data_IF_841592542393
#
_entry.id   IF_841592542393
#
_cell.length_a   1.000
_cell.length_b   1.000
_cell.length_c   1.000
_cell.angle_alpha   90.00
_cell.angle_beta   90.00
_cell.angle_gamma   90.00
#
_symmetry.space_group_name_H-M   'P 1'
#
loop_
_entity.id
_entity.type
_entity.pdbx_description
1 polymer ?
#
# COMPACT_ATOMS: atom_id res chain seq x y z
N UNK A 1 20.26 -15.78 -13.34
CA UNK A 1 19.12 -16.13 -13.39
C UNK A 1 18.17 -15.02 -13.61
N UNK A 2 16.79 -15.10 -14.08
CA UNK A 2 16.16 -14.11 -14.32
C UNK A 2 15.12 -14.21 -12.52
N UNK A 3 15.37 -13.24 -11.83
CA UNK A 3 14.57 -12.01 -10.92
C UNK A 3 13.75 -11.10 -11.07
N UNK A 4 12.28 -11.25 -9.99
CA UNK A 4 11.54 -10.31 -10.52
C UNK A 4 11.57 -8.98 -9.24
N UNK A 5 12.04 -7.97 -9.18
CA UNK A 5 11.75 -6.93 -8.29
C UNK A 5 10.74 -6.11 -8.54
N UNK A 6 10.22 -5.53 -7.67
CA UNK A 6 9.30 -4.13 -7.58
C UNK A 6 9.32 -3.52 -6.01
N UNK A 7 9.70 -2.60 -6.32
CA UNK A 7 9.24 -1.45 -4.76
C UNK A 7 7.74 -0.43 -5.36
N UNK A 8 6.70 -0.60 -4.33
CA UNK A 8 5.76 0.08 -4.64
C UNK A 8 5.24 1.31 -3.64
N UNK A 9 5.26 2.39 -4.14
CA UNK A 9 4.74 3.44 -2.99
C UNK A 9 3.59 4.26 -2.87
N UNK A 10 3.38 4.88 -2.06
CA UNK A 10 1.87 5.60 -2.11
C UNK A 10 1.78 7.17 -2.63
N UNK A 11 2.13 7.05 -4.04
CA UNK A 11 2.26 8.06 -4.49
C UNK A 11 1.54 8.60 -6.13
N UNK A 12 0.19 7.89 -5.66
CA UNK A 12 -1.47 8.14 -6.74
C UNK A 12 -1.55 9.42 -6.53
N UNK A 13 -2.00 10.22 -8.30
CA UNK A 13 -2.01 11.72 -8.49
C UNK A 13 -3.29 11.92 -7.55
N UNK A 14 -4.44 11.06 -7.03
CA UNK A 14 -5.67 10.92 -6.38
C UNK A 14 -5.07 11.52 -4.51
N UNK A 15 -3.99 10.67 -4.57
CA UNK A 15 -3.29 10.99 -3.02
C UNK A 15 -2.42 12.38 -2.87
N UNK A 16 -2.48 13.23 -4.13
CA UNK A 16 -1.94 14.10 -4.15
C UNK A 16 -2.52 15.41 -4.29
N UNK A 17 -3.68 15.29 -4.52
CA UNK A 17 -4.93 16.25 -4.66
C UNK A 17 -4.97 16.55 -3.35
N UNK A 18 -5.73 15.38 -2.61
CA UNK A 18 -6.26 15.07 -0.98
C UNK A 18 -5.23 15.48 -0.45
N UNK A 19 -4.01 15.39 -0.42
CA UNK A 19 -2.92 16.56 0.11
C UNK A 19 -2.39 17.70 0.40
N UNK A 20 -2.90 18.66 -1.18
CA UNK A 20 -3.20 19.81 -1.61
C UNK A 20 -3.95 20.37 -0.35
N UNK A 21 -5.53 19.63 -0.74
CA UNK A 21 -6.57 20.09 -0.17
C UNK A 21 -6.19 20.27 1.45
N UNK A 22 -5.67 19.42 1.98
CA UNK A 22 -5.15 19.43 3.46
C UNK A 22 -4.53 20.44 4.06
N UNK A 23 -2.87 20.55 2.94
CA UNK A 23 -2.28 22.01 2.91
C UNK A 23 -2.85 23.21 2.75
N UNK A 24 -3.91 23.47 2.02
CA UNK A 24 -4.73 24.66 1.80
C UNK A 24 -5.69 24.71 2.39
N UNK A 25 -6.37 24.20 3.44
CA UNK A 25 -6.82 23.94 4.64
C UNK A 25 -6.45 24.61 5.56
N UNK A 26 -4.83 24.12 5.79
CA UNK A 26 -4.13 24.12 6.77
C UNK A 26 -3.36 25.51 6.90
N UNK A 27 -2.97 26.11 4.87
CA UNK A 27 -3.06 27.55 5.08
C UNK A 27 -4.13 28.26 5.37
N UNK A 28 -5.47 28.00 5.21
CA UNK A 28 -6.78 29.00 5.42
C UNK A 28 -6.61 28.76 6.89
N UNK A 29 -6.79 27.78 8.01
CA UNK A 29 -6.15 28.30 8.99
C UNK A 29 -5.25 29.19 9.77
N UNK A 30 -3.91 29.08 9.47
CA UNK A 30 -3.29 29.97 10.00
C UNK A 30 -3.42 31.34 9.46
N UNK A 31 -4.11 31.48 7.78
CA UNK A 31 -4.18 33.02 8.05
C UNK A 31 -5.48 33.42 8.60
N UNK A 32 -6.48 32.61 9.51
CA UNK A 32 -7.84 32.64 9.80
C UNK A 32 -7.03 33.55 11.73
N UNK A 33 -6.00 32.79 11.88
CA UNK A 33 -5.21 32.77 13.13
C UNK A 33 -4.46 33.66 12.73
N UNK A 34 -3.74 34.61 11.75
CA UNK A 34 -2.27 35.23 12.24
C UNK A 34 -2.94 36.38 11.77
N UNK A 35 -4.06 36.28 10.14
CA UNK A 35 -4.23 37.67 9.84
C UNK A 35 -5.61 38.49 10.15
N UNK A 36 -6.49 36.91 9.90
CA UNK A 36 -7.66 37.62 10.65
C UNK A 36 -8.39 37.80 12.02
N UNK A 37 -7.39 36.73 12.95
CA UNK A 37 -7.48 37.06 14.37
C UNK A 37 -8.74 36.41 14.61
N UNK A 38 -9.77 35.18 13.98
CA UNK A 38 -10.94 34.53 14.03
C UNK A 38 -10.53 33.15 14.70
N UNK A 39 -10.83 32.22 14.92
CA UNK A 39 -10.65 31.16 15.57
C UNK A 39 -11.04 30.12 14.63
N UNK A 40 -10.72 29.33 14.44
CA UNK A 40 -11.23 27.97 12.89
C UNK A 40 -11.39 26.88 14.01
N UNK A 41 -12.85 26.77 14.16
CA UNK A 41 -13.28 25.65 15.00
C UNK A 41 -13.02 26.07 16.29
N UNK A 42 -12.24 24.80 17.04
CA UNK A 42 -12.19 24.68 18.24
C UNK A 42 -10.68 25.80 18.90
N UNK A 43 -10.14 26.17 17.88
CA UNK A 43 -8.56 27.07 17.80
C UNK A 43 -8.43 28.43 17.08
N UNK A 44 -8.38 29.13 18.43
CA UNK A 44 -8.84 30.07 18.46
C UNK A 44 -7.04 31.17 17.71
N UNK A 45 -7.41 32.27 17.63
CA UNK A 45 -5.76 33.22 17.12
C UNK A 45 -4.74 33.02 18.61
N UNK A 46 -4.97 32.99 19.56
CA UNK A 46 -4.51 33.62 21.16
C UNK A 46 -3.96 31.77 21.91
N UNK A 47 -4.21 31.06 21.03
CA UNK A 47 -4.75 29.27 21.49
C UNK A 47 -3.13 28.68 20.49
N UNK A 48 -1.62 28.93 20.89
CA UNK A 48 -0.58 28.33 20.53
C UNK A 48 -0.83 26.95 20.38
N UNK A 49 -1.09 26.45 21.68
CA UNK A 49 -0.93 24.59 21.92
C UNK A 49 -2.05 24.19 20.76
N UNK A 50 -3.11 24.70 20.26
CA UNK A 50 -4.21 24.08 19.41
C UNK A 50 -3.67 24.36 18.29
N UNK A 51 -3.16 25.37 17.83
CA UNK A 51 -2.79 26.24 16.54
C UNK A 51 -1.39 24.64 16.35
N UNK A 52 -0.29 24.53 17.21
CA UNK A 52 0.48 23.37 17.18
C UNK A 52 0.06 22.30 16.96
N UNK A 53 -0.66 21.57 17.63
CA UNK A 53 -1.20 20.45 17.78
C UNK A 53 -2.01 20.12 16.01
N UNK A 54 -2.91 20.95 15.89
CA UNK A 54 -3.35 20.73 14.29
C UNK A 54 -2.16 20.92 13.34
N UNK A 55 -1.23 21.73 13.35
CA UNK A 55 -0.30 21.84 12.13
C UNK A 55 0.76 20.29 12.30
N UNK A 56 1.23 20.25 13.28
CA UNK A 56 1.48 18.70 13.66
C UNK A 56 0.80 17.47 13.03
N UNK A 57 -0.53 17.87 13.36
CA UNK A 57 -1.32 16.48 13.30
C UNK A 57 -1.54 16.09 11.65
N UNK A 58 -1.85 17.44 11.12
CA UNK A 58 -2.33 17.49 9.72
C UNK A 58 -0.97 17.00 8.38
N UNK A 59 0.32 17.44 9.46
CA UNK A 59 2.08 17.21 8.53
C UNK A 59 1.92 15.76 8.97
N UNK A 60 1.91 15.27 10.17
CA UNK A 60 2.21 14.00 10.51
C UNK A 60 1.27 13.13 9.63
N UNK A 61 -0.24 13.41 9.56
CA UNK A 61 -0.78 12.62 8.52
C UNK A 61 -0.24 12.21 7.07
N UNK A 62 -0.08 13.19 6.34
CA UNK A 62 0.43 13.04 5.12
C UNK A 62 1.99 12.80 4.63
N UNK A 63 2.91 12.66 6.08
CA UNK A 63 4.25 12.14 6.17
C UNK A 63 3.68 10.61 6.47
N UNK A 64 3.18 10.18 7.49
CA UNK A 64 2.84 9.19 7.74
C UNK A 64 2.42 8.36 6.48
N UNK A 65 2.10 8.52 5.32
CA UNK A 65 1.28 7.83 4.85
C UNK A 65 2.66 7.23 3.15
N UNK A 66 3.60 8.07 3.30
CA UNK A 66 5.03 7.62 2.50
C UNK A 66 5.55 7.02 3.20
N UNK A 67 6.25 6.59 4.61
CA UNK A 67 6.71 5.47 5.17
C UNK A 67 6.25 4.22 4.26
N UNK A 68 5.16 3.95 3.87
CA UNK A 68 4.07 2.71 3.77
C UNK A 68 4.95 2.01 2.14
N UNK A 69 5.31 1.64 2.03
CA UNK A 69 6.04 0.58 0.43
C UNK A 69 5.67 -1.04 0.83
N UNK A 70 5.39 -1.38 -0.36
CA UNK A 70 4.88 -2.66 -0.43
C UNK A 70 6.59 -3.23 -1.51
N UNK A 71 7.64 -3.86 -0.89
CA UNK A 71 8.76 -4.84 -1.85
C UNK A 71 8.20 -6.21 -1.94
N UNK A 72 8.57 -6.53 -3.39
CA UNK A 72 7.79 -7.98 -3.76
C UNK A 72 9.54 -8.35 -4.49
N UNK A 73 9.53 -9.38 -4.38
CA UNK A 73 10.70 -10.36 -5.23
C UNK A 73 10.09 -11.57 -5.39
N UNK A 74 10.32 -12.14 -6.69
CA UNK A 74 10.63 -14.12 -7.37
C UNK A 74 11.53 -14.08 -7.31
N UNK A 75 12.50 -15.03 -6.90
CA UNK A 75 13.55 -15.85 -7.30
C UNK A 75 13.06 -17.56 -7.66
N UNK A 76 13.87 -18.26 -7.48
CA UNK A 76 13.82 -19.50 -7.49
C UNK A 76 13.40 -20.86 -6.21
N UNK A 77 13.85 -19.42 -5.25
CA UNK A 77 12.86 -20.33 -4.19
C UNK A 77 11.23 -19.77 -3.75
N UNK A 78 10.65 -18.90 -4.24
CA UNK A 78 9.33 -18.80 -3.87
C UNK A 78 9.52 -17.28 -4.14
N UNK A 79 8.24 -16.34 -3.82
CA UNK A 79 7.66 -14.72 -3.69
C UNK A 79 8.28 -14.68 -2.29
N UNK A 80 8.83 -13.65 -1.89
CA UNK A 80 9.58 -12.82 -0.71
C UNK A 80 8.98 -11.57 -1.20
N UNK A 81 7.82 -11.28 -0.14
CA UNK A 81 7.69 -9.85 0.41
C UNK A 81 7.46 -8.99 1.50
N UNK A 82 7.50 -7.92 1.49
CA UNK A 82 8.18 -6.84 2.65
C UNK A 82 6.90 -5.73 2.19
N UNK A 83 5.71 -5.53 3.47
CA UNK A 83 4.96 -4.36 3.56
C UNK A 83 5.43 -3.33 4.67
N UNK A 84 6.30 -2.66 4.32
CA UNK A 84 6.90 -1.76 5.75
C UNK A 84 5.77 -0.55 5.80
N UNK A 85 5.79 -0.33 7.24
CA UNK A 85 6.50 -0.53 8.47
C UNK A 85 6.01 -1.91 8.77
N UNK A 86 5.02 -2.80 8.74
CA UNK A 86 4.14 -3.53 9.47
C UNK A 86 4.99 -4.86 8.94
N UNK A 87 5.87 -5.16 8.11
CA UNK A 87 6.84 -6.04 7.81
C UNK A 87 7.91 -5.42 8.19
N UNK A 88 8.75 -6.22 9.38
CA UNK A 88 10.32 -5.99 9.54
C UNK A 88 10.92 -6.35 8.21
N UNK A 89 10.79 -7.98 8.40
CA UNK A 89 11.96 -8.89 7.26
C UNK A 89 10.77 -9.34 6.24
N UNK A 90 11.37 -9.59 5.21
CA UNK A 90 10.85 -10.29 3.85
C UNK A 90 10.27 -11.64 4.46
N UNK A 91 8.76 -11.70 4.77
CA UNK A 91 8.32 -13.03 4.54
C UNK A 91 8.38 -14.15 2.81
N UNK A 92 8.50 -15.01 3.25
CA UNK A 92 8.91 -16.17 1.37
C UNK A 92 7.51 -16.80 1.39
N UNK A 93 7.02 -17.24 0.46
CA UNK A 93 5.89 -17.85 0.08
C UNK A 93 6.80 -19.32 -0.90
N UNK A 94 7.45 -20.14 -0.64
CA UNK A 94 8.11 -20.96 -1.36
C UNK A 94 7.48 -21.89 -2.41
N UNK A 95 7.32 -22.06 -4.27
CA UNK A 95 6.57 -22.12 -5.21
C UNK A 95 5.86 -23.54 -4.40
N UNK A 96 6.60 -24.24 -3.92
CA UNK A 96 6.67 -25.72 -3.15
C UNK A 96 5.41 -25.89 -2.20
N UNK A 97 4.91 -24.97 -1.79
CA UNK A 97 4.00 -24.39 -0.42
C UNK A 97 2.65 -23.92 -1.64
N UNK A 98 2.56 -23.73 -2.98
CA UNK A 98 1.21 -22.99 -3.48
C UNK A 98 0.47 -23.80 -4.47
N UNK A 99 -0.44 -23.87 -3.66
CA UNK A 99 -1.22 -24.81 -5.05
C UNK A 99 -1.79 -24.24 -6.23
N UNK A 100 -2.10 -22.41 -5.96
CA UNK A 100 -1.98 -21.77 -7.27
C UNK A 100 -1.22 -20.26 -7.21
N UNK A 101 -0.82 -19.98 -8.46
CA UNK A 101 0.00 -18.69 -8.58
C UNK A 101 -0.11 -17.67 -10.00
N UNK A 102 -0.94 -16.77 -9.69
CA UNK A 102 -1.31 -16.63 -11.24
C UNK A 102 -1.66 -14.56 -11.35
N UNK A 103 -1.15 -14.17 -12.38
CA UNK A 103 -1.67 -12.36 -11.79
C UNK A 103 -2.58 -12.24 -12.69
N UNK A 104 -3.69 -11.65 -11.65
CA UNK A 104 -5.06 -11.19 -12.07
C UNK A 104 -5.29 -9.91 -12.09
N UNK A 105 -6.45 -9.59 -12.85
CA UNK A 105 -6.98 -7.87 -12.67
C UNK A 105 -7.37 -8.24 -11.41
N UNK A 106 -7.98 -7.29 -10.06
CA UNK A 106 -8.80 -7.19 -9.03
C UNK A 106 -9.41 -5.84 -9.31
N UNK A 107 -10.63 -6.04 -8.10
CA UNK A 107 -11.32 -4.91 -7.82
C UNK A 107 -10.78 -4.41 -6.29
N UNK A 108 -10.11 -3.16 -6.01
CA UNK A 108 -9.33 -3.40 -5.15
C UNK A 108 -10.57 -2.51 -3.73
N UNK A 109 -11.20 -1.71 -3.84
CA UNK A 109 -12.49 -0.96 -3.45
C UNK A 109 -13.68 -2.45 -2.76
N UNK A 110 -13.97 -3.04 -3.85
CA UNK A 110 -15.33 -4.16 -3.45
C UNK A 110 -14.70 -5.41 -3.16
N UNK A 111 -13.53 -5.79 -3.42
CA UNK A 111 -12.79 -7.23 -3.02
C UNK A 111 -12.20 -6.65 -1.39
N UNK A 112 -11.52 -5.56 -1.19
CA UNK A 112 -10.66 -5.80 -0.14
C UNK A 112 -10.61 -4.25 0.31
N UNK A 113 -11.72 -3.53 0.55
CA UNK A 113 -12.19 -1.89 1.06
C UNK A 113 -10.81 -1.08 0.72
N UNK A 114 -10.06 -1.10 -0.52
CA UNK A 114 -9.01 0.05 -1.05
C UNK A 114 -7.37 -0.64 -0.81
N UNK A 115 -6.74 0.10 -0.75
CA UNK A 115 -4.97 -0.02 -1.09
C UNK A 115 -4.47 -0.37 0.27
N UNK A 116 -3.40 -0.74 0.50
CA UNK A 116 -3.03 -0.86 2.32
C UNK A 116 -2.85 -2.48 2.31
N UNK A 117 -2.69 -2.75 3.99
CA UNK A 117 -2.99 -4.49 4.18
C UNK A 117 -4.20 -4.83 4.56
N UNK A 118 -5.11 -5.16 3.52
CA UNK A 118 -6.11 -5.45 3.55
C UNK A 118 -6.76 -7.14 3.92
N UNK A 119 -8.11 -6.78 4.75
CA UNK A 119 -8.82 -8.40 4.76
C UNK A 119 -9.62 -8.52 3.72
N UNK A 120 -10.13 -8.92 2.72
CA UNK A 120 -11.08 -9.46 2.18
C UNK A 120 -12.01 -10.53 2.25
N UNK A 121 -13.39 -10.13 2.66
CA UNK A 121 -14.31 -11.45 2.79
C UNK A 121 -14.52 -12.85 2.41
N UNK A 122 -13.94 -14.19 2.05
CA UNK A 122 -13.67 -15.24 1.72
C UNK A 122 -12.55 -14.70 0.56
N UNK A 123 -12.41 -13.57 0.24
CA UNK A 123 -11.07 -13.13 -0.59
C UNK A 123 -9.39 -13.59 -0.10
N UNK A 124 -9.19 -13.63 1.49
CA UNK A 124 -7.87 -13.45 2.04
C UNK A 124 -7.61 -12.31 2.49
N UNK A 125 -6.33 -12.34 2.03
CA UNK A 125 -5.20 -10.77 2.81
C UNK A 125 -4.95 -10.46 1.49
N UNK A 126 -5.04 -9.12 1.50
CA UNK A 126 -4.48 -8.00 0.33
C UNK A 126 -3.38 -7.52 0.44
N UNK A 127 -2.05 -7.52 0.16
CA UNK A 127 -1.20 -6.22 0.33
C UNK A 127 -0.71 -5.78 -1.22
N UNK A 128 -1.47 -4.42 -1.01
CA UNK A 128 -1.42 -3.50 -2.44
C UNK A 128 -1.05 -2.46 -2.25
N UNK A 129 -0.42 -1.68 -2.65
CA UNK A 129 -0.31 -0.35 -2.62
C UNK A 129 -0.93 0.93 -3.65
N UNK A 130 -1.13 0.64 -5.30
CA UNK A 130 -1.60 1.22 -6.24
C UNK A 130 -2.52 0.05 -6.92
N UNK A 131 -3.22 0.81 -8.22
CA UNK A 131 -3.58 0.07 -9.61
C UNK A 131 -4.49 -0.99 -9.06
N UNK A 132 -5.00 -1.99 -10.05
CA UNK A 132 -5.66 -2.96 -10.09
C UNK A 132 -5.52 -4.34 -10.46
N UNK A 133 -3.94 -4.74 -10.69
CA UNK A 133 -3.26 -5.80 -11.18
C UNK A 133 -2.66 -6.20 -9.73
N UNK A 134 -2.80 -7.79 -9.69
CA UNK A 134 -1.75 -8.44 -8.75
C UNK A 134 -1.60 -9.89 -8.93
N UNK A 135 -0.67 -10.48 -8.17
CA UNK A 135 -0.22 -11.90 -8.01
C UNK A 135 -0.97 -12.40 -6.72
N UNK A 136 -2.37 -13.19 -7.41
CA UNK A 136 -3.03 -13.84 -6.45
C UNK A 136 -2.13 -15.39 -6.13
N UNK A 137 -1.78 -15.38 -4.96
CA UNK A 137 -1.62 -17.21 -4.68
C UNK A 137 -2.55 -17.42 -4.03
N UNK A 138 -2.73 -18.62 -3.54
CA UNK A 138 -3.56 -19.79 -2.69
C UNK A 138 -2.51 -20.54 -2.50
N UNK A 139 -2.54 -21.14 -1.00
CA UNK A 139 -1.28 -22.25 -0.76
C UNK A 139 -2.24 -23.34 -0.20
N UNK A 140 -1.66 -24.32 -0.29
CA UNK A 140 -2.15 -25.87 0.34
C UNK A 140 -2.84 -25.67 1.36
N UNK A 141 -2.31 -24.74 2.47
CA UNK A 141 -3.16 -24.81 3.21
C UNK A 141 -5.03 -24.33 3.50
N UNK A 142 -5.02 -23.31 2.23
CA UNK A 142 -6.39 -22.44 1.73
C UNK A 142 -6.41 -20.78 2.46
N UNK A 143 -4.67 -20.58 2.58
CA UNK A 143 -4.05 -19.67 2.64
C UNK A 143 -4.60 -18.78 0.93
N UNK A 144 -4.86 -17.56 1.47
CA UNK A 144 -5.29 -17.03 -0.14
C UNK A 144 -4.41 -15.43 0.64
N UNK A 145 -3.91 -15.28 -0.37
CA UNK A 145 -3.05 -13.65 -0.68
C UNK A 145 -2.47 -13.04 -2.14
N UNK A 146 -3.37 -12.15 -2.23
CA UNK A 146 -3.28 -11.28 -3.60
C UNK A 146 -2.07 -9.92 -2.68
N UNK A 147 -0.87 -9.64 -3.46
CA UNK A 147 0.49 -9.43 -3.99
C UNK A 147 0.15 -8.48 -4.87
N UNK A 148 -0.16 -7.03 -4.78
CA UNK A 148 -0.52 -6.26 -5.99
C UNK A 148 1.18 -5.74 -6.65
N UNK A 149 1.02 -5.32 -8.08
CA UNK A 149 1.95 -5.59 -8.29
C UNK A 149 1.57 -4.11 -9.87
N UNK A 150 2.25 -3.77 -10.34
CA UNK A 150 2.38 -2.62 -11.28
C UNK A 150 3.39 -3.32 -12.76
N UNK A 151 3.69 -4.18 -12.26
CA UNK A 151 4.59 -4.86 -13.50
C UNK A 151 3.99 -6.92 -13.81
N UNK A 152 2.56 -6.19 -14.31
CA UNK A 152 1.95 -8.36 -14.12
C UNK A 152 2.27 -9.33 -15.16
N UNK A 153 2.87 -8.61 -16.40
CA UNK A 153 3.56 -9.54 -17.54
C UNK A 153 5.03 -9.93 -16.85
N UNK A 154 6.04 -9.05 -16.07
CA UNK A 154 7.06 -9.56 -15.65
C UNK A 154 7.07 -10.88 -14.40
N UNK A 155 5.43 -10.29 -13.69
CA UNK A 155 5.75 -11.21 -13.04
C UNK A 155 4.91 -12.66 -13.11
N UNK A 156 4.54 -12.31 -14.09
CA UNK A 156 3.78 -13.82 -15.02
C UNK A 156 4.70 -14.65 -15.58
N UNK A 157 5.70 -13.67 -16.36
CA UNK A 157 7.12 -14.23 -17.00
C UNK A 157 7.41 -15.46 -15.70
N UNK A 158 8.13 -14.92 -14.81
CA UNK A 158 8.54 -15.59 -13.38
C UNK A 158 7.73 -17.09 -12.65
N UNK A 159 6.71 -16.43 -12.49
CA UNK A 159 5.70 -17.00 -12.30
C UNK A 159 5.16 -18.81 -13.14
N UNK A 160 5.45 -18.37 -14.43
CA UNK A 160 5.60 -19.42 -15.45
C UNK A 160 6.77 -20.46 -15.62
N UNK A 161 7.93 -19.82 -15.43
CA UNK A 161 9.13 -20.39 -15.18
C UNK A 161 9.07 -21.06 -13.86
N UNK A 162 9.35 -20.72 -12.97
CA UNK A 162 9.27 -21.63 -11.54
C UNK A 162 8.41 -22.10 -11.02
N UNK A 163 6.98 -21.82 -10.75
CA UNK A 163 6.49 -22.33 -10.52
C UNK A 163 5.42 -23.76 -11.08
N UNK A 164 5.22 -23.42 -12.29
CA UNK A 164 5.16 -24.58 -13.91
C UNK A 164 5.90 -25.98 -13.95
N UNK A 165 7.59 -25.53 -13.84
CA UNK A 165 8.22 -26.49 -14.42
C UNK A 165 8.78 -27.46 -12.95
N UNK A 166 7.92 -26.98 -11.40
CA UNK A 166 7.81 -28.21 -10.46
C UNK A 166 6.91 -29.20 -10.36
N UNK A 167 5.87 -29.03 -11.69
CA UNK A 167 4.95 -29.93 -11.80
C UNK A 167 5.24 -30.91 -12.94
N UNK A 168 6.24 -31.01 -13.50
CA UNK A 168 6.50 -32.11 -14.10
C UNK A 168 7.56 -33.23 -13.84
#
# INVERSE_FOLDING_TARGET
>A
MRIFEETQWFNQWWLQVINIALLGFLAYCAYTWYFVGTASGNVGPNDLTGQVVVLIAVLLSIGLIYIFKLETRMDEQGIHYRFLPIHRSFKTIRWTDLEECYTRTYRPLTEYGGWGYRFGRGNGKALNVKGNQGIQTKQKNGTKLLIGTQKPDDAQRIIKKYFRNERV
#
